data_IF_800138620689
#
_entry.id   IF_800138620689
#
_cell.length_a   1.000
_cell.length_b   1.000
_cell.length_c   1.000
_cell.angle_alpha   90.00
_cell.angle_beta   90.00
_cell.angle_gamma   90.00
#
_symmetry.space_group_name_H-M   'P 1'
#
loop_
_entity.id
_entity.type
_entity.pdbx_description
1 polymer ?
#
# COMPACT_ATOMS: atom_id res chain seq x y z
N UNK A 1 16.50 -11.41 -7.77
CA UNK A 1 15.85 -10.56 -6.58
C UNK A 1 14.69 -9.88 -7.09
N UNK A 2 13.76 -9.96 -6.95
CA UNK A 2 12.63 -9.07 -6.83
C UNK A 2 12.65 -8.01 -6.22
N UNK A 3 12.94 -7.26 -6.67
CA UNK A 3 12.88 -6.01 -5.38
C UNK A 3 11.24 -5.76 -5.29
N UNK A 4 11.07 -5.93 -3.61
CA UNK A 4 9.46 -5.18 -2.86
C UNK A 4 9.59 -4.12 -3.67
N UNK A 5 7.92 -3.90 -4.31
CA UNK A 5 7.85 -1.90 -4.35
C UNK A 5 7.89 -1.42 -3.01
N UNK A 6 8.54 -0.18 -2.56
CA UNK A 6 8.34 0.75 -1.26
C UNK A 6 7.07 1.20 -1.44
N UNK A 7 6.88 1.49 -0.21
CA UNK A 7 5.70 2.50 0.14
C UNK A 7 4.66 3.68 -0.73
N UNK A 8 6.42 4.47 -1.49
CA UNK A 8 6.48 5.34 -2.36
C UNK A 8 6.05 4.84 -3.98
N UNK A 9 6.87 3.71 -4.11
CA UNK A 9 6.33 3.39 -5.46
C UNK A 9 4.60 2.73 -5.81
N UNK A 10 4.27 2.23 -4.54
CA UNK A 10 3.14 1.79 -4.67
C UNK A 10 2.01 2.90 -4.15
N UNK A 11 1.85 3.85 -3.35
CA UNK A 11 1.79 4.99 -3.75
C UNK A 11 1.28 5.81 -4.39
N UNK A 12 2.52 5.95 -5.29
CA UNK A 12 2.16 6.59 -6.57
C UNK A 12 1.40 5.47 -8.00
N UNK A 13 2.10 4.30 -7.80
CA UNK A 13 1.59 3.54 -8.96
C UNK A 13 -0.65 3.23 -8.72
N UNK A 14 -0.86 3.47 -7.57
CA UNK A 14 -2.17 3.48 -7.06
C UNK A 14 -3.43 4.78 -7.77
N UNK A 15 -2.70 5.55 -8.05
CA UNK A 15 -2.88 6.50 -8.86
C UNK A 15 -4.45 7.33 -8.41
N UNK A 16 -4.63 7.54 -7.13
CA UNK A 16 -5.53 7.91 -6.35
C UNK A 16 -5.63 9.58 -5.98
N UNK A 17 -7.11 9.99 -6.12
CA UNK A 17 -7.33 11.37 -5.88
C UNK A 17 -7.13 11.59 -4.14
N UNK A 18 -6.63 10.31 -3.51
CA UNK A 18 -6.00 10.78 -1.96
C UNK A 18 -5.15 11.10 -2.11
N UNK A 19 -4.23 10.89 -2.89
CA UNK A 19 -2.41 11.13 -2.94
C UNK A 19 -2.24 12.79 -3.21
N UNK A 20 -3.41 13.51 -3.08
CA UNK A 20 -3.63 14.80 -3.52
C UNK A 20 -4.09 15.45 -2.33
N UNK A 21 -5.20 14.54 -1.18
CA UNK A 21 -5.28 15.22 -0.21
C UNK A 21 -4.26 14.95 0.84
N UNK A 22 -3.41 13.85 0.70
CA UNK A 22 -1.94 13.65 1.19
C UNK A 22 -1.13 15.36 1.37
N UNK A 23 -1.33 15.66 0.03
CA UNK A 23 -0.63 17.16 -0.24
C UNK A 23 -0.91 18.18 1.11
N UNK A 24 -2.51 18.15 1.57
CA UNK A 24 -2.90 18.94 2.31
C UNK A 24 -2.82 19.13 4.06
N UNK A 25 -1.58 17.75 4.27
CA UNK A 25 -1.07 17.47 5.55
C UNK A 25 0.06 18.16 5.61
N UNK A 26 0.59 18.85 6.89
CA UNK A 26 1.88 19.36 7.01
C UNK A 26 2.87 18.48 6.32
N UNK A 27 4.49 18.68 5.94
CA UNK A 27 5.41 18.37 5.09
C UNK A 27 6.09 17.64 6.23
N UNK A 28 5.99 17.09 7.83
CA UNK A 28 6.50 16.57 8.99
C UNK A 28 6.23 15.23 8.95
N UNK A 29 4.78 15.17 8.43
CA UNK A 29 3.99 14.00 8.58
C UNK A 29 3.18 13.14 7.46
N UNK A 30 3.68 14.11 6.10
CA UNK A 30 3.67 13.53 5.10
C UNK A 30 4.02 12.19 4.51
N UNK A 31 4.93 11.62 4.63
CA UNK A 31 6.22 11.02 4.98
C UNK A 31 5.50 9.55 6.24
N UNK A 32 4.66 9.58 6.86
CA UNK A 32 4.15 9.02 7.55
C UNK A 32 2.92 8.00 6.70
N UNK A 33 2.49 9.19 6.19
CA UNK A 33 0.93 8.80 5.70
C UNK A 33 0.83 8.62 4.11
N UNK A 34 2.14 8.13 3.73
CA UNK A 34 2.53 7.37 2.47
C UNK A 34 2.93 6.40 2.69
N UNK A 35 3.80 5.89 3.73
CA UNK A 35 3.77 4.72 4.49
C UNK A 35 2.31 3.85 4.68
N UNK A 36 1.61 4.47 5.73
CA UNK A 36 0.31 4.37 5.90
C UNK A 36 -0.83 4.02 4.87
N UNK A 37 -0.59 5.29 4.08
CA UNK A 37 -1.97 4.74 2.47
C UNK A 37 -1.04 3.57 1.57
N UNK A 38 0.08 3.40 1.90
CA UNK A 38 0.81 1.75 0.66
C UNK A 38 0.45 0.86 1.59
N UNK A 39 0.13 0.77 3.06
CA UNK A 39 -0.37 -0.23 3.51
C UNK A 39 -1.82 -0.40 3.38
N UNK A 40 -2.76 0.52 3.58
CA UNK A 40 -4.21 0.26 3.09
C UNK A 40 -4.30 -0.16 1.62
N UNK A 41 -3.71 0.33 0.64
CA UNK A 41 -3.28 -0.19 -0.56
C UNK A 41 -3.10 -1.46 -0.82
N UNK A 42 -2.05 -1.97 0.19
CA UNK A 42 -1.58 -3.45 -0.15
C UNK A 42 -2.92 -4.48 0.13
N UNK A 43 -3.24 -3.92 1.39
CA UNK A 43 -4.09 -5.14 2.63
C UNK A 43 -5.44 -4.79 1.02
N UNK A 44 -6.12 -4.13 0.73
CA UNK A 44 -7.31 -3.51 0.17
C UNK A 44 -7.23 -4.70 -1.22
N UNK A 45 -5.94 -4.47 -1.56
CA UNK A 45 -5.78 -5.22 -3.12
C UNK A 45 -5.90 -7.18 -2.77
N UNK A 46 -5.29 -7.09 -1.76
CA UNK A 46 -5.51 -9.09 -1.09
C UNK A 46 -6.81 -8.84 -0.56
N UNK A 47 -7.84 -7.82 -0.35
CA UNK A 47 -9.26 -8.05 0.27
C UNK A 47 -10.11 -8.22 -1.14
N UNK A 48 -9.92 -7.45 -2.03
CA UNK A 48 -11.10 -6.81 -3.09
C UNK A 48 -10.54 -8.19 -4.10
N UNK A 49 -9.73 -8.91 -3.90
CA UNK A 49 -9.19 -9.75 -5.05
C UNK A 49 -9.99 -11.12 -4.72
N UNK A 50 -11.40 -11.14 -5.37
CA UNK A 50 -12.36 -12.23 -5.19
C UNK A 50 -11.92 -13.63 -5.39
N UNK A 51 -11.22 -13.71 -6.55
CA UNK A 51 -10.15 -14.82 -7.09
C UNK A 51 -8.68 -15.43 -6.37
N UNK A 52 -8.23 -14.72 -5.51
CA UNK A 52 -7.56 -15.16 -4.58
C UNK A 52 -7.83 -16.26 -4.01
N UNK A 53 -7.21 -17.21 -3.65
CA UNK A 53 -7.47 -18.25 -2.63
C UNK A 53 -6.95 -17.77 -1.50
N UNK A 54 -7.86 -18.20 -0.17
CA UNK A 54 -7.47 -17.52 1.04
C UNK A 54 -6.10 -17.91 1.54
N UNK A 55 -5.20 -18.63 1.12
CA UNK A 55 -4.00 -19.33 1.64
C UNK A 55 -3.48 -18.26 1.12
N UNK A 56 -3.36 -17.81 -0.15
CA UNK A 56 -2.76 -16.79 -0.97
C UNK A 56 -2.72 -15.31 -0.09
N UNK A 57 -4.00 -15.21 0.19
CA UNK A 57 -4.10 -13.88 0.92
C UNK A 57 -3.74 -13.68 2.31
N UNK A 58 -3.44 -14.95 3.33
CA UNK A 58 -3.17 -14.94 4.56
C UNK A 58 -0.93 -15.18 3.99
N UNK A 59 -0.66 -15.57 2.76
CA UNK A 59 0.96 -15.37 2.45
C UNK A 59 0.52 -13.55 2.24
N UNK A 60 0.11 -13.06 1.30
CA UNK A 60 0.20 -11.30 1.21
C UNK A 60 0.17 -10.48 2.68
N UNK A 61 -0.70 -10.90 3.58
CA UNK A 61 -0.67 -10.27 4.55
C UNK A 61 0.43 -10.66 5.59
N UNK A 62 1.15 -12.09 5.27
CA UNK A 62 2.07 -12.01 6.14
C UNK A 62 3.35 -11.37 5.98
N UNK A 63 3.58 -11.25 4.41
CA UNK A 63 5.06 -10.46 3.47
C UNK A 63 4.50 -8.96 3.20
N UNK A 64 3.51 -8.27 4.23
CA UNK A 64 3.43 -6.76 3.73
C UNK A 64 4.27 -5.65 4.68
N UNK A 65 4.85 -6.21 5.57
CA UNK A 65 5.74 -5.74 6.57
C UNK A 65 7.18 -6.18 6.02
N UNK A 66 7.17 -6.62 4.79
CA UNK A 66 8.39 -6.48 4.00
C UNK A 66 8.35 -5.07 3.02
N UNK A 67 7.63 -4.52 2.83
CA UNK A 67 7.21 -3.72 2.07
C UNK A 67 7.67 -2.23 2.42
#
# INVERSE_FOLDING_TARGET
MSSEPTAAEITRKAKSNLAFALRCVPADRRRHLVSFYAFCRVIDDLADDLELPLEEKKKGLAGWKEI
#
